data_IF_570197831080
#
_entry.id   IF_570197831080
#
_cell.length_a   1.000
_cell.length_b   1.000
_cell.length_c   1.000
_cell.angle_alpha   90.00
_cell.angle_beta   90.00
_cell.angle_gamma   90.00
#
_symmetry.space_group_name_H-M   'P 1'
#
loop_
_entity.id
_entity.type
_entity.pdbx_description
1 polymer ?
#
# COMPACT_ATOMS: atom_id res chain seq x y z
N UNK A 1 -5.76 0.76 15.83
CA UNK A 1 -7.19 1.51 15.25
C UNK A 1 -7.68 0.71 14.47
N UNK A 2 -9.21 0.23 14.00
CA UNK A 2 -9.55 -0.62 13.03
C UNK A 2 -9.08 -0.39 11.30
N UNK A 3 -7.87 -1.30 10.99
CA UNK A 3 -8.02 -1.26 9.45
C UNK A 3 -9.26 -1.79 8.58
N UNK A 4 -9.49 -1.08 8.04
CA UNK A 4 -10.38 -1.18 6.99
C UNK A 4 -9.58 -2.47 6.26
N UNK A 5 -10.43 -3.14 5.31
CA UNK A 5 -9.97 -4.35 4.21
C UNK A 5 -8.93 -3.53 3.42
N UNK A 6 -9.35 -2.49 2.70
CA UNK A 6 -8.04 -1.98 1.74
C UNK A 6 -6.91 -1.68 2.20
N UNK A 7 -7.12 -1.19 3.45
CA UNK A 7 -5.62 -0.53 3.95
C UNK A 7 -4.95 -1.53 4.22
N UNK A 8 -5.55 -2.58 4.82
CA UNK A 8 -4.82 -4.30 4.94
C UNK A 8 -4.09 -4.70 3.60
N UNK A 9 -4.80 -5.01 2.62
CA UNK A 9 -3.88 -5.05 1.52
C UNK A 9 -3.42 -4.40 0.98
N UNK A 10 -3.53 -3.00 1.20
CA UNK A 10 -1.96 -1.74 0.55
C UNK A 10 -1.17 -2.12 1.49
N UNK A 11 -1.26 -2.16 3.11
CA UNK A 11 0.23 -2.62 3.97
C UNK A 11 0.71 -3.76 3.35
N UNK A 12 -0.19 -5.03 3.21
CA UNK A 12 0.46 -6.12 3.08
C UNK A 12 1.21 -6.33 1.72
N UNK A 13 0.84 -5.31 0.44
CA UNK A 13 1.04 -4.97 -0.99
C UNK A 13 2.54 -4.20 -0.85
N UNK A 14 2.42 -3.11 0.09
CA UNK A 14 3.80 -2.26 0.60
C UNK A 14 4.71 -3.14 1.15
N UNK A 15 4.27 -3.69 2.12
CA UNK A 15 5.75 -4.57 2.74
C UNK A 15 6.10 -5.71 1.90
N UNK A 16 5.48 -6.31 0.77
CA UNK A 16 6.29 -7.36 0.12
C UNK A 16 6.71 -6.34 -0.92
N UNK A 17 6.25 -5.08 -1.02
CA UNK A 17 7.41 -4.54 -2.25
C UNK A 17 8.87 -4.11 -1.56
N UNK A 18 8.95 -3.63 -0.48
CA UNK A 18 9.96 -3.10 0.36
C UNK A 18 10.76 -3.95 0.97
N UNK A 19 10.13 -5.65 0.92
CA UNK A 19 10.99 -6.83 1.22
C UNK A 19 11.98 -6.66 -0.06
N UNK A 20 11.69 -6.69 -1.01
CA UNK A 20 12.40 -6.67 -2.38
C UNK A 20 13.40 -5.78 -2.47
N UNK A 21 14.69 -5.69 -1.78
CA UNK A 21 16.11 -4.99 -1.54
C UNK A 21 16.56 -4.82 -2.90
N UNK A 22 16.34 -6.03 -3.90
CA UNK A 22 17.05 -6.41 -4.83
C UNK A 22 16.58 -4.84 -6.12
N UNK A 23 15.24 -4.18 -5.79
CA UNK A 23 14.42 -3.60 -6.48
C UNK A 23 14.78 -1.84 -5.79
N UNK A 24 14.99 -0.98 -6.09
CA UNK A 24 14.80 0.26 -5.81
C UNK A 24 12.62 0.50 -5.74
N UNK A 25 12.15 1.12 -5.04
CA UNK A 25 10.51 1.07 -5.52
C UNK A 25 10.83 2.90 -4.89
N UNK A 26 9.81 3.37 -6.38
CA UNK A 26 9.38 4.77 -6.24
C UNK A 26 7.99 4.65 -5.64
N UNK A 27 7.58 5.77 -4.99
CA UNK A 27 6.09 5.86 -4.87
C UNK A 27 5.30 5.81 -5.91
N UNK A 28 5.04 6.31 -6.95
CA UNK A 28 4.39 6.21 -8.26
C UNK A 28 4.26 4.72 -8.24
N UNK A 29 5.37 3.70 -8.49
CA UNK A 29 5.49 2.70 -8.64
C UNK A 29 4.66 1.66 -7.20
N UNK A 30 4.95 2.01 -5.83
CA UNK A 30 3.93 1.83 -5.31
C UNK A 30 2.55 1.59 -5.44
N UNK A 31 2.18 3.05 -5.64
CA UNK A 31 0.94 3.33 -6.16
C UNK A 31 0.74 2.71 -7.37
N UNK A 32 1.01 2.20 -8.34
CA UNK A 32 0.83 0.72 -9.33
C UNK A 32 0.45 -0.50 -8.42
N UNK A 33 1.55 -0.38 -8.35
CA UNK A 33 1.79 -1.89 -7.42
C UNK A 33 0.38 -2.31 -6.36
N UNK A 34 -0.27 -1.28 -5.83
CA UNK A 34 -0.94 -0.89 -4.72
C UNK A 34 -2.82 -1.11 -5.50
N UNK A 35 -2.54 -0.49 -6.59
CA UNK A 35 -3.76 0.51 -7.69
C UNK A 35 -4.10 -1.19 -7.88
N UNK A 36 -3.05 -1.81 -8.16
CA UNK A 36 -3.23 -3.32 -9.13
C UNK A 36 -3.56 -4.78 -8.19
N UNK A 37 -3.49 -4.58 -6.76
CA UNK A 37 -3.96 -5.33 -6.29
C UNK A 37 -5.37 -5.10 -5.53
N UNK A 38 -5.41 -3.55 -4.79
CA UNK A 38 -7.17 -3.55 -4.93
C UNK A 38 -8.09 -3.74 -6.24
N UNK A 39 -7.53 -3.67 -7.42
CA UNK A 39 -8.34 -4.26 -8.50
C UNK A 39 -8.40 -6.02 -8.44
N UNK A 40 -7.58 -6.15 -8.18
CA UNK A 40 -7.50 -8.15 -8.42
C UNK A 40 -8.42 -8.22 -7.05
N UNK A 41 -8.33 -7.61 -5.49
CA UNK A 41 -9.13 -7.96 -4.60
C UNK A 41 -10.42 -7.40 -4.61
N UNK A 42 -10.80 -6.64 -4.90
CA UNK A 42 -12.38 -6.13 -4.99
C UNK A 42 -12.68 -5.38 -6.56
N UNK A 43 -11.90 -5.53 -7.11
CA UNK A 43 -13.07 -5.10 -8.92
C UNK A 43 -12.47 -3.66 -8.67
N UNK A 44 -11.37 -2.98 -7.43
CA UNK A 44 -11.85 -1.49 -7.73
C UNK A 44 -10.70 -0.94 -9.01
N UNK A 45 -11.50 -0.34 -10.32
CA UNK A 45 -10.51 0.36 -10.99
C UNK A 45 -9.89 1.74 -10.60
N UNK A 46 -10.19 2.14 -9.19
CA UNK A 46 -9.88 3.45 -9.03
C UNK A 46 -8.34 3.60 -8.56
N UNK A 47 -8.11 4.60 -9.05
CA UNK A 47 -6.43 4.64 -9.08
C UNK A 47 -6.01 4.65 -7.80
N UNK A 48 -5.32 4.64 -6.45
CA UNK A 48 -5.09 5.07 -5.32
C UNK A 48 -3.87 6.62 -5.40
N UNK A 49 -4.22 7.76 -4.72
CA UNK A 49 -3.43 8.77 -4.21
C UNK A 49 -2.45 8.75 -3.82
N UNK A 50 -1.85 9.51 -4.28
CA UNK A 50 0.09 9.79 -3.82
C UNK A 50 -0.44 10.11 -2.35
N UNK A 51 -1.11 10.54 -1.59
CA UNK A 51 -1.60 11.35 -0.34
C UNK A 51 -1.96 9.86 0.30
N UNK A 52 -2.46 8.83 -0.10
CA UNK A 52 -3.09 7.59 0.33
C UNK A 52 -1.77 7.02 0.91
N UNK A 53 -0.93 6.75 -0.17
CA UNK A 53 0.52 5.65 -0.12
C UNK A 53 1.11 6.24 1.05
N UNK A 54 1.49 8.16 0.87
CA UNK A 54 2.13 8.68 2.02
C UNK A 54 1.74 8.29 3.20
N UNK A 55 0.56 8.70 3.65
CA UNK A 55 -0.06 7.90 5.02
C UNK A 55 -0.39 6.47 5.36
N UNK A 56 -0.04 5.76 4.36
CA UNK A 56 0.54 4.07 4.66
C UNK A 56 1.88 4.13 4.90
N UNK A 57 2.49 4.24 4.37
CA UNK A 57 4.14 4.16 4.63
C UNK A 57 4.49 4.99 6.11
N UNK A 58 3.64 6.32 6.52
CA UNK A 58 3.72 6.57 8.01
C UNK A 58 3.03 5.97 8.89
N UNK A 59 2.22 5.51 8.37
CA UNK A 59 0.89 4.33 9.04
C UNK A 59 2.26 3.05 9.81
N UNK A 60 2.85 2.44 8.59
CA UNK A 60 3.23 1.49 8.45
C UNK A 60 4.60 1.49 9.54
N UNK A 61 5.44 3.03 9.63
CA UNK A 61 6.47 3.08 10.20
C UNK A 61 6.28 3.51 11.85
N UNK A 62 4.94 4.14 12.37
CA UNK A 62 4.56 4.02 13.70
C UNK A 62 4.05 3.27 14.34
N UNK A 63 4.67 2.66 15.75
CA UNK A 63 3.76 1.73 15.72
C UNK A 63 1.86 1.60 15.99
N UNK A 64 1.48 2.55 15.59
CA UNK A 64 -0.02 3.08 15.62
C UNK A 64 -0.56 1.20 15.19
N UNK A 65 -0.13 0.71 14.64
CA UNK A 65 -0.95 -0.73 13.72
C UNK A 65 -1.05 -1.67 14.99
N UNK A 66 -0.54 -1.65 16.42
CA UNK A 66 -0.95 -2.03 17.49
C UNK A 66 -2.00 -1.39 18.38
#
# INVERSE_FOLDING_TARGET
>A
MPVNRNALVRYRTIDKCLQNRRRKWTIEQLIEACSLALYEYEGIEKDISLRTIRFDLNAMRSDKLG
#
